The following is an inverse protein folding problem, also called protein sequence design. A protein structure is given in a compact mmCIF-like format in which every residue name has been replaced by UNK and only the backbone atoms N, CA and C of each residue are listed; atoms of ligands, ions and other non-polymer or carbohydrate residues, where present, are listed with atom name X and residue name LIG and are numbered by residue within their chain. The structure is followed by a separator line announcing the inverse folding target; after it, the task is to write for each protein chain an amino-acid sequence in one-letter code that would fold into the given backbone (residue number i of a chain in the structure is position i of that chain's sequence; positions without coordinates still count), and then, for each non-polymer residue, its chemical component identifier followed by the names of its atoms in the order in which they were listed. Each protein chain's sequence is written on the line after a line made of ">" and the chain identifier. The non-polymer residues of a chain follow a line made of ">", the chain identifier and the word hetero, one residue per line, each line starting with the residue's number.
data_IF_520086183817
#
_entry.id   IF_520086183817
#
_cell.length_a   1.000
_cell.length_b   1.000
_cell.length_c   1.000
_cell.angle_alpha   90.00
_cell.angle_beta   90.00
_cell.angle_gamma   90.00
#
_symmetry.space_group_name_H-M   'P 1'
#
loop_
_entity.id
_entity.type
_entity.pdbx_description
1 polymer ?
#
# COMPACT_ATOMS: atom_id res chain seq x y z
N UNK A 1 6.13 -5.93 -8.40
CA UNK A 1 5.04 -6.60 -7.55
C UNK A 1 3.91 -6.35 -8.43
N UNK A 2 3.04 -7.90 -8.39
CA UNK A 2 1.92 -7.63 -9.09
C UNK A 2 0.23 -7.22 -7.95
N UNK A 3 -0.61 -6.87 -8.82
CA UNK A 3 -2.10 -6.32 -8.10
C UNK A 3 -2.72 -7.51 -7.02
N UNK A 4 -2.30 -8.39 -7.95
CA UNK A 4 -2.87 -9.75 -6.88
C UNK A 4 -2.35 -9.63 -5.84
N UNK A 5 -1.28 -9.87 -5.44
CA UNK A 5 0.09 -9.98 -4.34
C UNK A 5 -0.64 -8.54 -3.57
N UNK A 6 -0.73 -7.68 -3.86
CA UNK A 6 -1.44 -6.91 -2.56
C UNK A 6 -2.39 -7.09 -2.07
N UNK A 7 -3.50 -7.05 -2.99
CA UNK A 7 -4.69 -7.45 -2.55
C UNK A 7 -4.51 -9.36 -1.31
N UNK A 8 -3.86 -9.99 -1.79
CA UNK A 8 -3.50 -11.46 -0.82
C UNK A 8 -2.87 -10.71 0.15
N UNK A 9 -1.94 -9.67 0.20
CA UNK A 9 -1.21 -8.71 1.70
C UNK A 9 -1.64 -8.32 2.51
N UNK A 10 -3.18 -7.49 1.94
CA UNK A 10 -4.31 -6.66 2.32
C UNK A 10 -5.07 -7.46 3.34
N UNK A 11 -5.60 -8.88 2.70
CA UNK A 11 -6.57 -9.99 3.02
C UNK A 11 -5.42 -10.71 4.46
N UNK A 12 -3.66 -10.80 4.12
CA UNK A 12 -3.35 -11.94 4.87
C UNK A 12 -3.01 -12.90 3.93
N UNK A 13 -1.33 -13.47 3.64
CA UNK A 13 -1.29 -14.14 2.94
C UNK A 13 -0.31 -15.30 3.80
N UNK A 14 -0.62 -16.55 3.07
CA UNK A 14 0.45 -17.64 3.86
C UNK A 14 1.56 -17.67 3.52
N UNK A 15 2.71 -17.82 4.08
CA UNK A 15 4.17 -18.13 3.96
C UNK A 15 3.82 -19.35 2.77
N UNK A 16 3.68 -20.39 2.69
CA UNK A 16 3.72 -21.70 2.22
C UNK A 16 3.23 -21.27 0.62
N UNK A 17 2.02 -20.43 0.90
CA UNK A 17 0.76 -19.79 -0.50
C UNK A 17 1.85 -18.84 -1.52
N UNK A 18 2.82 -18.31 -1.39
CA UNK A 18 3.79 -17.06 -1.74
C UNK A 18 5.04 -18.00 -2.84
N UNK A 19 5.20 -17.58 -3.82
CA UNK A 19 6.31 -18.04 -4.58
C UNK A 19 7.69 -17.36 -4.29
N UNK A 20 8.84 -17.96 -4.57
CA UNK A 20 10.33 -17.23 -4.47
C UNK A 20 10.64 -15.89 -4.14
N UNK A 21 10.38 -15.41 -5.81
CA UNK A 21 9.86 -14.15 -6.25
C UNK A 21 8.86 -13.47 -5.27
N UNK A 22 8.06 -13.52 -4.95
CA UNK A 22 7.18 -13.20 -4.16
C UNK A 22 7.08 -12.68 -2.60
N UNK A 23 8.02 -14.24 -2.14
CA UNK A 23 9.08 -13.47 -0.80
C UNK A 23 10.06 -12.49 -0.68
N UNK A 24 10.80 -12.72 -1.80
CA UNK A 24 12.09 -11.73 -2.11
C UNK A 24 11.40 -10.28 -2.19
N UNK A 25 10.30 -9.94 -2.81
CA UNK A 25 9.39 -8.55 -3.33
C UNK A 25 9.05 -8.42 -1.91
N UNK A 26 8.31 -9.31 -0.75
CA UNK A 26 7.68 -9.20 0.24
C UNK A 26 8.99 -8.98 1.04
N UNK A 27 10.35 -9.53 1.45
CA UNK A 27 11.00 -9.59 2.18
C UNK A 27 11.94 -7.89 2.50
N UNK A 28 11.56 -7.36 1.42
CA UNK A 28 12.12 -5.79 1.60
C UNK A 28 10.93 -4.93 2.15
N UNK A 29 9.85 -5.28 2.24
CA UNK A 29 8.50 -4.78 2.90
C UNK A 29 8.79 -4.59 4.31
N UNK A 30 8.85 -5.88 5.05
CA UNK A 30 9.13 -6.93 6.11
C UNK A 30 10.37 -6.05 7.02
N UNK A 31 11.36 -5.86 6.01
CA UNK A 31 12.40 -4.99 6.52
C UNK A 31 12.30 -3.63 6.66
N UNK A 32 11.46 -3.00 5.96
CA UNK A 32 10.86 -1.71 5.80
C UNK A 32 9.85 -1.32 6.87
N UNK A 33 9.09 -2.33 7.71
CA UNK A 33 8.21 -2.64 8.73
C UNK A 33 7.01 -2.27 8.33
N UNK A 34 6.93 -2.50 7.03
CA UNK A 34 5.22 -2.19 6.15
C UNK A 34 4.92 -3.24 6.34
N UNK A 35 5.20 -4.28 6.14
CA UNK A 35 4.62 -5.75 6.06
C UNK A 35 4.79 -6.51 7.36
N UNK A 36 3.77 -7.15 8.00
CA UNK A 36 4.03 -7.47 9.36
C UNK A 36 3.99 -9.56 9.02
N UNK A 37 4.90 -10.17 9.76
CA UNK A 37 5.32 -11.45 9.41
C UNK A 37 4.20 -11.39 11.01
N UNK A 38 3.17 -12.85 11.07
CA UNK A 38 3.16 -12.93 12.23
C UNK A 38 2.06 -14.77 11.86
N UNK A 39 2.58 -15.84 12.84
CA UNK A 39 1.86 -17.34 13.01
C UNK A 39 2.08 -17.48 11.51
N UNK A 40 2.80 -17.53 10.59
CA UNK A 40 3.21 -17.89 8.76
C UNK A 40 2.34 -16.97 8.09
N UNK A 41 1.99 -15.71 8.70
CA UNK A 41 1.38 -15.14 8.04
C UNK A 41 2.01 -13.56 7.77
N UNK A 42 1.76 -13.59 6.29
CA UNK A 42 2.17 -12.04 6.03
C UNK A 42 1.19 -10.84 5.51
N UNK A 43 0.95 -9.77 6.46
CA UNK A 43 -0.25 -8.85 6.47
C UNK A 43 0.57 -7.56 6.72
N UNK A 44 -0.40 -6.78 5.96
CA UNK A 44 -0.53 -5.20 6.22
C UNK A 44 -1.24 -4.93 7.00
N UNK A 45 -0.96 -4.01 8.19
CA UNK A 45 -0.95 -3.39 9.62
C UNK A 45 -2.21 -2.51 9.26
N UNK A 46 -3.30 -2.22 10.24
CA UNK A 46 -4.33 -1.58 9.92
C UNK A 46 -3.82 -0.12 9.52
N UNK A 47 -2.65 0.74 9.66
CA UNK A 47 -1.95 1.45 9.70
C UNK A 47 -1.40 2.35 8.62
N UNK A 48 -1.47 1.05 7.66
CA UNK A 48 -1.18 1.02 6.32
C UNK A 48 -2.47 0.51 5.33
N UNK A 49 -2.22 0.91 3.77
CA UNK A 49 -2.99 0.70 2.97
C UNK A 49 -3.03 0.81 1.46
N UNK A 50 -2.96 -0.36 0.82
CA UNK A 50 -2.40 -0.96 -0.12
C UNK A 50 -3.26 -0.43 -1.16
N UNK A 51 -3.30 0.12 -1.82
CA UNK A 51 -3.76 0.79 -3.93
C UNK A 51 -3.54 0.79 -4.65
N UNK A 52 -3.90 1.73 -5.64
CA UNK A 52 -3.25 2.38 -6.57
C UNK A 52 -3.79 3.49 -6.32
N UNK A 53 -2.52 5.26 -6.98
CA UNK A 53 -2.69 5.91 -7.26
C UNK A 53 -3.34 6.82 -8.53
N UNK A 54 -4.34 7.73 -7.91
CA UNK A 54 -5.18 8.27 -8.99
C UNK A 54 -4.46 9.92 -8.98
N UNK A 55 -3.84 10.11 -9.88
CA UNK A 55 -3.51 11.41 -9.89
C UNK A 55 -4.26 12.30 -10.17
N UNK A 56 -4.50 13.56 -9.52
CA UNK A 56 -5.33 14.74 -9.78
C UNK A 56 -4.61 15.82 -10.31
N UNK A 57 -5.27 16.87 -10.77
CA UNK A 57 -4.40 18.10 -11.63
C UNK A 57 -3.69 19.17 -10.88
N UNK A 58 -4.03 19.17 -9.46
CA UNK A 58 -3.43 19.81 -8.74
C UNK A 58 -1.99 19.00 -8.16
N UNK A 59 -1.77 18.29 -8.41
CA UNK A 59 -0.32 17.71 -8.02
C UNK A 59 -0.64 16.89 -6.85
N UNK A 60 -1.61 16.84 -6.29
CA UNK A 60 -2.61 15.94 -4.95
C UNK A 60 -2.96 14.52 -5.74
N UNK A 61 -3.04 13.62 -4.97
CA UNK A 61 -3.58 12.14 -5.38
C UNK A 61 -4.55 11.79 -4.67
N UNK A 62 -5.39 10.73 -4.68
CA UNK A 62 -6.38 9.49 -4.06
C UNK A 62 -5.45 8.50 -4.07
N UNK A 63 -5.56 7.14 -3.10
CA UNK A 63 -5.29 5.89 -3.30
C UNK A 63 -6.69 5.65 -2.84
N UNK A 64 -6.49 4.99 -4.13
CA UNK A 64 -8.07 3.70 -4.41
C UNK A 64 -6.92 2.03 -3.61
N UNK A 65 -8.13 2.38 -2.61
CA UNK A 65 -7.51 1.37 -1.74
C UNK A 65 -8.24 -0.08 -2.23
N UNK A 66 -6.92 -1.46 -2.25
CA UNK A 66 -7.78 -2.53 -3.21
C UNK A 66 -8.21 -3.40 -1.82
N UNK A 67 -8.50 -3.13 -0.92
CA UNK A 67 -9.00 -3.62 0.10
C UNK A 67 -10.54 -3.21 0.09
N UNK A 68 -11.73 -4.23 0.27
CA UNK A 68 -12.85 -3.95 0.14
C UNK A 68 -13.24 -3.04 1.27
N UNK A 69 -14.59 -2.33 1.07
CA UNK A 69 -15.11 -1.35 2.41
C UNK A 69 -13.93 -0.31 2.30
N UNK A 70 -13.12 -0.43 2.10
CA UNK A 70 -12.17 0.96 2.25
C UNK A 70 -12.81 1.77 1.66
N UNK A 71 -12.58 2.99 1.86
CA UNK A 71 -12.62 4.80 1.72
C UNK A 71 -11.17 5.08 0.68
N UNK A 72 -11.19 5.75 -0.16
CA UNK A 72 -10.17 6.15 -0.80
C UNK A 72 -9.30 7.25 -0.07
N UNK A 73 -8.26 7.31 0.11
CA UNK A 73 -7.10 8.42 0.88
C UNK A 73 -6.40 9.60 0.34
N UNK A 74 -6.43 10.51 0.40
CA UNK A 74 -5.79 11.81 -0.06
C UNK A 74 -4.97 11.71 0.07
N UNK A 75 -3.98 12.09 -0.57
CA UNK A 75 -2.25 11.79 -0.77
C UNK A 75 -2.10 13.11 -1.24
N UNK A 76 -1.39 13.92 -0.51
CA UNK A 76 -0.83 15.57 -0.59
C UNK A 76 0.19 15.28 -1.77
N UNK A 77 0.61 15.81 -2.37
CA UNK A 77 1.81 16.44 -3.55
C UNK A 77 3.03 15.86 -2.77
N UNK A 78 3.69 16.75 -1.59
CA UNK A 78 4.95 15.86 -0.69
C UNK A 78 4.72 14.71 -0.49
N UNK A 79 3.67 13.98 -0.06
CA UNK A 79 3.21 12.19 0.63
C UNK A 79 3.21 11.74 -0.43
N UNK A 80 3.45 12.34 -2.08
CA UNK A 80 3.29 11.31 -3.25
C UNK A 80 4.80 10.21 -3.51
N UNK A 81 5.86 10.28 -2.59
CA UNK A 81 7.06 10.48 -2.68
C UNK A 81 7.52 10.19 -4.11
N UNK A 82 7.66 8.96 -5.33
CA UNK A 82 8.01 9.24 -6.24
C UNK A 82 7.06 8.48 -6.68
N UNK A 83 5.53 8.12 -6.63
CA UNK A 83 4.24 7.61 -7.10
C UNK A 83 3.86 8.39 -8.56
N UNK A 84 3.37 7.64 -9.23
CA UNK A 84 3.00 8.56 -10.37
C UNK A 84 1.21 7.23 -10.73
N UNK A 85 0.65 8.48 -11.73
CA UNK A 85 -0.64 7.75 -12.04
C UNK A 85 -0.76 6.22 -12.13
N UNK A 86 -1.37 5.40 -11.69
CA UNK A 86 -1.25 4.16 -12.19
C UNK A 86 -0.33 3.00 -11.12
N UNK A 87 0.53 3.84 -10.42
CA UNK A 87 1.42 3.20 -9.54
C UNK A 87 0.22 2.26 -8.75
N UNK A 88 0.98 1.32 -8.08
CA UNK A 88 0.59 0.60 -6.87
C UNK A 88 1.73 0.64 -5.99
N UNK A 89 0.89 0.92 -4.76
CA UNK A 89 1.33 1.53 -3.72
C UNK A 89 1.41 1.14 -2.42
N UNK A 90 2.11 1.24 -1.71
CA UNK A 90 1.50 1.36 -0.15
C UNK A 90 1.22 2.51 0.78
N UNK A 91 0.37 2.77 1.18
CA UNK A 91 0.63 4.23 1.68
C UNK A 91 -0.25 4.14 3.31
N UNK A 92 0.70 4.99 4.41
CA UNK A 92 0.84 5.03 5.86
C UNK A 92 -0.34 5.75 6.11
N UNK A 93 -1.90 5.40 6.80
CA UNK A 93 -2.41 6.45 7.18
C UNK A 93 -1.73 7.94 8.45
N UNK A 94 -2.38 8.76 8.01
CA UNK A 94 -1.85 10.08 8.71
C UNK A 94 -3.11 10.04 9.34
N UNK A 95 -2.96 9.93 11.20
CA UNK A 95 -4.01 10.10 12.36
C UNK A 95 -4.41 11.28 12.79
N UNK A 96 -5.38 11.58 13.29
CA UNK A 96 -5.44 13.26 13.58
C UNK A 96 -5.65 14.39 12.73
N UNK A 97 -5.11 14.27 11.66
CA UNK A 97 -5.11 15.58 10.40
C UNK A 97 -6.69 15.97 10.54
N UNK A 98 -7.19 17.17 10.59
CA UNK A 98 -8.32 17.99 10.08
C UNK A 98 -8.45 17.49 9.36
N UNK A 99 -9.57 17.39 8.38
CA UNK A 99 -10.32 17.08 7.08
C UNK A 99 -10.59 15.68 6.87
N UNK A 100 -10.36 15.63 5.22
CA UNK A 100 -10.75 14.16 4.84
C UNK A 100 -9.70 13.16 5.15
N UNK A 101 -9.86 11.78 5.23
CA UNK A 101 -8.87 11.16 5.53
C UNK A 101 -7.60 10.97 4.66
N UNK A 102 -6.64 10.93 5.14
CA UNK A 102 -5.40 11.16 4.29
C UNK A 102 -4.20 9.96 4.43
N UNK A 103 -3.24 10.13 3.84
CA UNK A 103 -1.76 9.28 3.99
C UNK A 103 -0.80 9.74 3.22
N UNK A 104 0.16 9.23 3.61
CA UNK A 104 1.28 9.30 2.82
C UNK A 104 2.05 8.06 2.14
N UNK A 105 2.18 8.32 0.70
CA UNK A 105 3.26 6.95 0.20
C UNK A 105 4.42 6.39 0.92
N UNK A 106 4.71 5.24 1.29
CA UNK A 106 5.64 4.95 1.82
C UNK A 106 6.44 3.64 1.03
N UNK A 107 5.46 3.48 0.12
CA UNK A 107 6.77 2.58 -0.90
C UNK A 107 6.09 2.83 -2.31
N UNK A 108 6.20 2.61 -3.25
CA UNK A 108 5.68 2.26 -4.73
C UNK A 108 6.25 0.47 -4.73
N UNK A 109 5.35 0.00 -5.15
CA UNK A 109 5.55 -1.62 -4.97
C UNK A 109 5.09 -2.17 -6.60
N UNK A 110 4.60 -1.30 -7.26
CA UNK A 110 4.47 -1.73 -8.88
C UNK A 110 4.09 -0.53 -9.74
N UNK A 111 4.61 -0.55 -11.04
CA UNK A 111 4.22 0.28 -11.92
C UNK A 111 3.52 -0.48 -13.03
N UNK A 112 2.59 -0.16 -13.36
CA UNK A 112 2.07 -0.99 -14.94
C UNK A 112 1.75 0.12 -15.81
#
# INVERSE_FOLDING_TARGET
>A
MEKSLLIRLSLGVHDIDLSNDERTDIQSLVTQKIVRFQHGIYRIPSKFRAGTIALTQGGSAYLQAVALNTRDLFIGADDLLDAQNGDLVIAQRILGKRGAPSAKVVAVVGRE
#
